data_IF_847468075142
#
_entry.id   IF_847468075142
#
_cell.length_a   1.000
_cell.length_b   1.000
_cell.length_c   1.000
_cell.angle_alpha   90.00
_cell.angle_beta   90.00
_cell.angle_gamma   90.00
#
_symmetry.space_group_name_H-M   'P 1'
#
loop_
_entity.id
_entity.type
_entity.pdbx_description
1 polymer ?
#
# COMPACT_ATOMS: atom_id res chain seq x y z
N UNK A 1 12.12 5.38 -2.25
CA UNK A 1 11.18 4.80 -2.20
C UNK A 1 11.40 3.66 -2.34
N UNK A 2 11.16 2.82 -1.47
CA UNK A 2 11.47 1.15 -1.27
C UNK A 2 10.27 0.36 -1.05
N UNK A 3 9.23 -0.18 -1.70
CA UNK A 3 7.96 -1.16 -1.34
C UNK A 3 8.64 -2.36 -1.36
N UNK A 4 7.76 -3.21 -0.21
CA UNK A 4 7.63 -4.75 -0.76
C UNK A 4 6.31 -5.27 -0.18
N UNK A 5 6.32 -6.39 -0.21
CA UNK A 5 5.13 -6.94 -0.34
C UNK A 5 4.33 -7.11 1.11
N UNK A 6 5.28 -6.89 2.21
CA UNK A 6 5.19 -7.05 3.47
C UNK A 6 4.64 -5.33 3.84
N UNK A 7 5.46 -4.49 3.18
CA UNK A 7 4.93 -3.37 3.41
C UNK A 7 3.58 -2.89 2.69
N UNK A 8 3.26 -3.38 1.37
CA UNK A 8 2.41 -3.46 0.93
C UNK A 8 0.74 -4.25 1.48
N UNK A 9 0.90 -5.08 2.18
CA UNK A 9 -0.48 -5.76 3.07
C UNK A 9 -0.74 -4.74 4.11
N UNK A 10 0.50 -3.82 4.65
CA UNK A 10 -0.30 -3.18 5.50
C UNK A 10 -0.88 -2.17 5.34
N UNK A 11 -0.95 -2.06 3.86
CA UNK A 11 -1.89 -0.52 3.22
C UNK A 11 -3.46 -1.39 3.11
N UNK A 12 -3.27 -2.79 1.68
CA UNK A 12 -4.24 -3.34 1.82
C UNK A 12 -5.43 -2.99 2.43
N UNK A 13 -5.68 -3.25 3.63
CA UNK A 13 -7.08 -2.49 4.69
C UNK A 13 -6.91 -1.03 4.78
N UNK A 14 -6.32 -0.46 3.78
CA UNK A 14 -6.06 0.71 4.33
C UNK A 14 -7.55 1.69 3.53
N UNK A 15 -8.34 2.74 3.76
CA UNK A 15 -9.80 3.63 3.79
C UNK A 15 -9.74 4.01 2.31
N UNK A 16 -9.66 3.22 1.38
CA UNK A 16 -9.04 3.67 0.11
C UNK A 16 -10.56 3.91 -0.84
N UNK A 17 -10.66 4.91 -1.22
CA UNK A 17 -9.63 6.13 -1.63
C UNK A 17 -9.61 7.37 -0.72
N UNK A 18 -8.10 7.29 -0.39
CA UNK A 18 -7.18 7.94 0.48
C UNK A 18 -6.12 9.26 0.10
N UNK A 19 -6.61 9.70 0.80
CA UNK A 19 -4.93 11.22 0.28
C UNK A 19 -3.92 10.57 1.28
N UNK A 20 -2.83 11.19 1.07
CA UNK A 20 -1.26 10.95 1.23
C UNK A 20 -1.33 10.93 3.07
N UNK A 21 -1.73 12.16 3.13
CA UNK A 21 -2.35 12.49 4.81
C UNK A 21 -2.94 11.24 5.82
N UNK A 22 -4.27 10.69 4.73
CA UNK A 22 -4.63 9.72 6.00
C UNK A 22 -4.29 8.45 5.49
N UNK A 23 -3.46 8.12 4.35
CA UNK A 23 -2.00 6.60 4.70
C UNK A 23 -1.44 7.05 5.55
N UNK A 24 -0.90 8.03 5.66
CA UNK A 24 0.21 8.23 6.83
C UNK A 24 -0.78 8.09 8.40
N UNK A 25 -1.65 8.67 8.39
CA UNK A 25 -2.25 8.32 9.98
C UNK A 25 -3.27 6.88 10.01
N UNK A 26 -3.31 6.43 9.28
CA UNK A 26 -3.53 5.01 8.97
C UNK A 26 -2.54 3.83 9.36
N UNK A 27 -1.53 3.87 8.97
CA UNK A 27 -0.47 3.27 8.89
C UNK A 27 0.50 4.02 10.83
N UNK A 28 -0.22 5.04 11.02
CA UNK A 28 0.51 5.12 12.58
C UNK A 28 -0.52 4.42 13.22
N UNK A 29 -1.72 4.68 13.09
CA UNK A 29 -2.80 4.23 14.14
C UNK A 29 -2.79 2.41 13.84
N UNK A 30 -2.94 1.92 12.68
CA UNK A 30 -2.28 0.63 12.48
C UNK A 30 -1.17 0.12 13.32
N UNK A 31 -0.06 0.56 13.28
CA UNK A 31 0.87 0.53 13.90
C UNK A 31 2.46 -0.19 13.16
N UNK A 32 1.88 0.18 11.47
CA UNK A 32 2.56 -0.22 10.35
C UNK A 32 4.04 0.07 10.69
N UNK A 33 4.79 -0.49 10.47
CA UNK A 33 6.90 -0.05 10.39
C UNK A 33 6.97 0.98 9.96
N UNK A 34 8.07 2.04 10.37
CA UNK A 34 8.13 2.85 10.36
C UNK A 34 8.39 3.52 8.73
N UNK A 35 8.94 2.37 7.74
CA UNK A 35 8.96 1.97 6.37
C UNK A 35 7.93 2.51 5.61
N UNK A 36 6.65 2.02 6.20
CA UNK A 36 5.80 2.34 5.22
C UNK A 36 5.51 4.14 5.32
N UNK A 37 5.83 4.20 6.84
CA UNK A 37 5.46 5.82 6.45
C UNK A 37 6.67 6.78 6.43
N UNK A 38 7.50 6.40 6.17
CA UNK A 38 8.82 7.16 5.58
C UNK A 38 8.10 7.22 3.67
N UNK A 39 8.16 5.85 3.18
CA UNK A 39 7.87 5.47 1.61
C UNK A 39 6.71 6.59 1.75
N UNK A 40 5.53 6.41 2.77
CA UNK A 40 4.58 7.48 2.43
C UNK A 40 4.42 9.23 2.49
N UNK A 41 5.62 9.61 3.26
CA UNK A 41 5.89 11.08 3.06
C UNK A 41 7.28 11.26 1.92
N UNK A 42 7.76 9.74 1.76
CA UNK A 42 8.28 10.36 0.34
C UNK A 42 7.39 10.13 -1.07
N UNK A 43 6.32 10.21 -1.51
CA UNK A 43 5.28 10.46 -2.10
C UNK A 43 5.16 11.61 -2.58
N UNK A 44 4.74 12.14 -3.57
CA UNK A 44 4.53 13.45 -4.30
C UNK A 44 2.95 13.65 -4.03
N UNK A 45 3.14 14.49 -3.31
CA UNK A 45 1.81 15.51 -3.16
C UNK A 45 1.09 16.05 -4.49
N UNK A 46 0.17 15.33 -4.87
CA UNK A 46 0.01 16.00 -6.39
C UNK A 46 -1.68 16.39 -5.64
N UNK A 47 -2.02 16.55 -4.60
CA UNK A 47 -3.70 16.62 -4.37
C UNK A 47 -4.57 15.55 -4.60
N UNK A 48 -4.41 14.69 -5.39
CA UNK A 48 -4.67 13.50 -5.98
C UNK A 48 -5.48 11.98 -4.61
N UNK A 49 -6.65 11.43 -4.72
CA UNK A 49 -6.61 10.03 -3.95
C UNK A 49 -6.04 9.27 -4.67
N UNK A 50 -5.38 8.57 -3.37
CA UNK A 50 -4.89 6.99 -4.32
C UNK A 50 -6.41 6.23 -4.10
N UNK A 51 -6.37 5.60 -4.86
CA UNK A 51 -7.27 4.30 -5.52
C UNK A 51 -6.92 3.19 -4.57
N UNK A 52 -5.67 3.10 -4.59
CA UNK A 52 -4.82 1.97 -4.10
C UNK A 52 -3.51 1.48 -4.25
N UNK A 53 -3.00 0.48 -3.89
CA UNK A 53 -1.78 0.56 -3.32
C UNK A 53 -0.60 0.47 -4.88
N UNK A 54 -1.45 0.10 -5.90
CA UNK A 54 -0.79 0.15 -7.37
C UNK A 54 -0.85 1.54 -7.93
N UNK A 55 -1.45 2.38 -7.41
CA UNK A 55 -1.11 4.14 -7.52
C UNK A 55 -0.02 4.39 -6.46
N UNK A 56 0.20 4.34 -5.47
CA UNK A 56 1.46 4.31 -4.86
C UNK A 56 2.73 3.26 -5.29
N UNK A 57 2.61 1.97 -6.10
CA UNK A 57 3.55 1.45 -6.07
C UNK A 57 3.19 0.26 -7.01
N UNK A 58 3.79 1.17 -8.59
CA UNK A 58 3.38 1.11 -9.60
C UNK A 58 3.81 -0.99 -10.41
N UNK A 59 5.00 -1.03 -9.84
CA UNK A 59 5.55 -2.08 -9.28
C UNK A 59 5.18 -3.39 -8.62
N UNK A 60 3.69 -3.38 -7.78
CA UNK A 60 3.21 -4.01 -6.80
C UNK A 60 2.79 -5.12 -7.42
N UNK A 61 3.24 -6.24 -7.63
CA UNK A 61 2.91 -7.29 -7.98
C UNK A 61 0.92 -8.00 -7.80
N UNK A 62 0.31 -7.49 -9.07
CA UNK A 62 -0.91 -7.70 -8.16
C UNK A 62 -1.11 -9.21 -8.15
N UNK A 63 -2.26 -9.12 -7.01
CA UNK A 63 -2.81 -10.21 -6.57
C UNK A 63 -3.06 -11.32 -7.20
N UNK A 64 -3.38 -11.34 -8.77
CA UNK A 64 -3.39 -12.44 -10.40
C UNK A 64 -2.24 -13.48 -9.64
N UNK A 65 -0.88 -12.61 -9.45
CA UNK A 65 0.15 -13.69 -9.63
C UNK A 65 0.43 -14.71 -8.26
N UNK A 66 -0.66 -14.44 -7.14
CA UNK A 66 -0.61 -14.79 -5.90
C UNK A 66 -1.98 -16.19 -6.12
N UNK A 67 -2.61 -16.16 -6.92
CA UNK A 67 -3.50 -17.42 -7.21
C UNK A 67 -2.64 -18.62 -7.74
N UNK A 68 -1.77 -18.84 -6.61
CA UNK A 68 -1.34 -20.45 -6.09
C UNK A 68 -2.47 -21.26 -6.27
N UNK A 69 -2.52 -22.03 -7.28
CA UNK A 69 -3.47 -23.63 -7.72
C UNK A 69 -4.38 -24.16 -6.15
N UNK A 70 -5.47 -23.06 -6.23
CA UNK A 70 -6.65 -24.15 -5.43
C UNK A 70 -6.92 -25.18 -6.21
N UNK A 71 -6.57 -25.39 -7.62
CA UNK A 71 -6.71 -26.87 -8.01
C UNK A 71 -5.76 -27.98 -7.85
N UNK A 72 -5.64 -28.16 -6.69
CA UNK A 72 -5.38 -28.82 -6.12
C UNK A 72 -6.32 -30.28 -5.12
N UNK A 73 -7.30 -30.66 -6.12
CA UNK A 73 -7.73 -32.20 -5.76
C UNK A 73 -9.10 -32.64 -7.10
#
# INVERSE_FOLDING_TARGET
MYWTLELASYLEDAPWPATKDELIDYAIRSGAPIEVIENLQELEDEGELFEGIDDIWPDYPTHDDFFFNEDEY
#
